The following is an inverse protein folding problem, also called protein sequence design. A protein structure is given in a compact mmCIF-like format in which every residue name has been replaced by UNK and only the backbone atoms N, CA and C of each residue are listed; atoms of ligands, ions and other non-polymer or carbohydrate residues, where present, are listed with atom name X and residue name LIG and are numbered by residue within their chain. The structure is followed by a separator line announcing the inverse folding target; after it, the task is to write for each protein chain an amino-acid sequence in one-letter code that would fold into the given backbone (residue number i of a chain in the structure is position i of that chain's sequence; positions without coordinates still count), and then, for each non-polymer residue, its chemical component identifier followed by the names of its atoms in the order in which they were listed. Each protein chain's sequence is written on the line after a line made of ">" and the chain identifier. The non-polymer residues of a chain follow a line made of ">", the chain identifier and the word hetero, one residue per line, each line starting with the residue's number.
data_IF_129685052073
#
_entry.id   IF_129685052073
#
_cell.length_a   1.000
_cell.length_b   1.000
_cell.length_c   1.000
_cell.angle_alpha   90.00
_cell.angle_beta   90.00
_cell.angle_gamma   90.00
#
_symmetry.space_group_name_H-M   'P 1'
#
loop_
_entity.id
_entity.type
_entity.pdbx_description
1 polymer ?
#
# COMPACT_ATOMS: atom_id res chain seq x y z
N UNK A 1 -4.99 -23.45 4.40
CA UNK A 1 -4.90 -21.96 3.97
C UNK A 1 -5.05 -21.43 5.13
N UNK A 2 -4.36 -20.14 5.25
CA UNK A 2 -4.65 -19.21 6.42
C UNK A 2 -6.25 -18.72 6.70
N UNK A 3 -6.28 -18.81 8.18
CA UNK A 3 -7.97 -18.03 8.56
C UNK A 3 -7.38 -16.61 8.53
N UNK A 4 -8.59 -15.83 8.26
CA UNK A 4 -8.51 -14.48 8.89
C UNK A 4 -7.93 -13.94 10.54
N UNK A 5 -8.31 -14.86 11.53
CA UNK A 5 -7.66 -14.77 12.53
C UNK A 5 -6.14 -15.33 12.88
N UNK A 6 -5.64 -16.68 12.22
CA UNK A 6 -4.30 -16.61 12.27
C UNK A 6 -3.92 -15.32 11.53
N UNK A 7 -4.02 -15.15 10.49
CA UNK A 7 -3.49 -13.90 9.61
C UNK A 7 -3.46 -12.80 10.56
N UNK A 8 -4.35 -12.17 11.43
CA UNK A 8 -4.38 -10.98 12.11
C UNK A 8 -3.42 -11.34 13.11
N UNK A 9 -3.03 -12.58 13.95
CA UNK A 9 -2.36 -12.78 14.95
C UNK A 9 -0.91 -12.83 14.48
N UNK A 10 -0.70 -13.12 12.83
CA UNK A 10 0.48 -12.94 12.28
C UNK A 10 1.20 -11.57 12.06
N UNK A 11 -0.47 -10.59 11.68
CA UNK A 11 -0.23 -9.29 11.45
C UNK A 11 0.72 -8.78 13.38
N UNK A 12 -0.52 -9.18 14.27
CA UNK A 12 -0.16 -8.64 15.36
C UNK A 12 1.32 -9.24 16.20
N UNK A 13 2.11 -10.34 15.47
CA UNK A 13 3.33 -10.22 15.81
C UNK A 13 4.18 -9.44 15.19
N UNK A 14 4.48 -9.15 14.55
CA UNK A 14 5.02 -8.54 13.37
C UNK A 14 5.14 -7.11 13.67
N UNK A 15 3.96 -6.25 14.23
CA UNK A 15 3.72 -5.14 14.74
C UNK A 15 4.14 -4.72 16.03
N UNK A 16 4.30 -5.65 17.36
CA UNK A 16 4.73 -6.25 18.38
C UNK A 16 5.89 -5.43 18.87
N UNK A 17 5.86 -3.90 19.53
CA UNK A 17 7.37 -3.30 19.60
C UNK A 17 8.49 -4.54 19.98
N UNK A 18 7.75 -5.83 20.91
CA UNK A 18 8.87 -6.52 21.35
C UNK A 18 10.04 -7.43 20.40
N UNK A 19 9.66 -7.06 19.30
CA UNK A 19 10.57 -7.79 18.20
C UNK A 19 10.79 -6.81 16.92
N UNK A 20 11.17 -5.34 18.09
CA UNK A 20 12.25 -4.26 17.18
C UNK A 20 11.82 -3.80 15.77
N UNK A 21 10.86 -4.09 15.31
CA UNK A 21 11.06 -3.89 13.56
C UNK A 21 10.66 -2.29 13.38
N UNK A 22 10.56 -1.46 12.88
CA UNK A 22 10.74 -0.78 12.25
C UNK A 22 9.58 -0.38 11.23
N UNK A 23 8.49 -0.94 11.51
CA UNK A 23 7.06 -0.79 10.45
C UNK A 23 6.82 0.79 10.26
N UNK A 24 6.90 1.35 9.61
CA UNK A 24 6.31 2.50 8.90
C UNK A 24 4.67 2.35 8.69
N UNK A 25 4.28 1.39 8.24
CA UNK A 25 2.81 1.27 8.11
C UNK A 25 2.38 -0.13 7.40
N UNK A 26 1.12 -0.43 7.54
CA UNK A 26 -0.04 -1.71 7.30
C UNK A 26 -0.64 -1.15 5.63
N UNK A 27 -0.47 -2.31 5.34
CA UNK A 27 -1.65 -2.62 3.73
C UNK A 27 -2.45 -3.86 3.93
N UNK A 28 -3.73 -3.67 3.91
CA UNK A 28 -4.16 -4.92 3.85
C UNK A 28 -5.01 -4.83 2.90
N UNK A 29 -5.99 -5.96 2.59
CA UNK A 29 -6.85 -5.96 1.05
C UNK A 29 -8.07 -6.99 2.30
N UNK A 30 -8.84 -6.73 1.69
CA UNK A 30 -10.27 -7.56 2.03
C UNK A 30 -10.31 -8.07 3.43
N UNK A 31 -9.88 -9.37 3.93
CA UNK A 31 -9.60 -9.79 5.38
C UNK A 31 -8.82 -9.30 5.65
N UNK A 32 -7.57 -9.71 5.00
CA UNK A 32 -6.79 -8.46 5.30
C UNK A 32 -6.19 -7.26 6.20
N UNK A 33 -7.26 -6.42 5.22
CA UNK A 33 -7.53 -5.01 5.88
C UNK A 33 -8.73 -4.99 7.18
N UNK A 34 -9.43 -5.92 7.55
CA UNK A 34 -10.06 -6.36 8.77
C UNK A 34 -9.18 -6.55 9.61
N UNK A 35 -8.08 -7.56 9.04
CA UNK A 35 -7.04 -8.11 10.22
C UNK A 35 -6.17 -7.11 10.18
N UNK A 36 -5.70 -6.22 9.87
CA UNK A 36 -4.88 -4.34 10.14
C UNK A 36 -5.94 -4.00 11.21
N UNK A 37 -6.92 -3.62 10.53
CA UNK A 37 -7.50 -2.67 11.78
C UNK A 37 -7.89 -3.29 13.31
N UNK A 38 -7.80 -4.87 13.23
CA UNK A 38 -8.12 -5.53 14.43
C UNK A 38 -6.39 -5.28 15.23
N UNK A 39 -5.79 -5.85 14.72
CA UNK A 39 -4.21 -5.91 15.49
C UNK A 39 -3.63 -4.26 15.94
N UNK A 40 -4.12 -3.21 14.79
CA UNK A 40 -4.12 -1.54 15.38
C UNK A 40 -4.51 -1.34 16.37
N UNK A 41 -6.04 -2.04 17.02
CA UNK A 41 -6.91 -1.58 18.36
C UNK A 41 -6.07 -2.40 19.21
N UNK A 42 -6.10 -3.71 18.79
CA UNK A 42 -5.23 -4.55 19.85
C UNK A 42 -3.84 -4.43 20.74
N UNK A 43 -2.98 -4.00 19.88
CA UNK A 43 -1.73 -3.66 20.11
C UNK A 43 -1.27 -1.85 20.31
N UNK A 44 -2.48 -1.01 20.28
CA UNK A 44 -2.88 -0.12 20.35
C UNK A 44 -1.90 1.11 19.92
N UNK A 45 -1.22 0.50 18.41
CA UNK A 45 -0.26 1.33 17.83
C UNK A 45 -0.82 2.20 16.60
N UNK A 46 0.50 3.39 17.12
CA UNK A 46 0.00 4.77 16.12
C UNK A 46 0.34 4.56 14.52
N UNK A 47 0.52 3.47 14.53
CA UNK A 47 0.44 2.96 12.83
C UNK A 47 0.21 3.13 12.14
N UNK A 48 0.38 4.20 10.39
CA UNK A 48 -0.44 4.30 9.52
C UNK A 48 -1.10 2.71 8.57
N UNK A 49 -2.11 3.20 8.15
CA UNK A 49 -2.94 1.66 7.53
C UNK A 49 -3.55 1.96 6.16
N UNK A 50 -3.26 1.25 5.44
CA UNK A 50 -4.00 1.32 4.08
C UNK A 50 -4.90 -0.01 3.83
N UNK A 51 -6.35 0.17 3.92
CA UNK A 51 -7.39 -0.82 3.62
C UNK A 51 -7.92 -0.80 2.04
N UNK A 52 -7.42 -1.92 1.31
CA UNK A 52 -8.07 -1.71 -0.01
C UNK A 52 -9.40 -2.74 0.36
N UNK A 53 -10.59 -2.83 -0.57
CA UNK A 53 -12.14 -3.25 -0.43
C UNK A 53 -12.04 -4.33 0.93
N UNK A 54 -11.79 -3.39 1.74
CA UNK A 54 -12.22 -3.78 3.97
C UNK A 54 -13.47 -4.84 3.94
N UNK A 55 -13.42 -6.15 3.96
CA UNK A 55 -14.58 -6.47 4.74
C UNK A 55 -14.80 -6.16 5.82
N UNK A 56 -15.94 -5.07 5.96
CA UNK A 56 -15.67 -4.30 7.83
C UNK A 56 -16.82 -5.19 8.30
N UNK A 57 -17.55 -6.20 7.59
CA UNK A 57 -18.51 -6.78 8.24
C UNK A 57 -18.82 -7.83 7.67
N UNK A 58 -17.84 -9.02 8.67
CA UNK A 58 -16.86 -10.45 8.44
C UNK A 58 -18.37 -11.95 8.83
N UNK A 59 -18.70 -11.37 9.92
CA UNK A 59 -19.80 -11.93 10.52
C UNK A 59 -21.23 -12.34 9.36
N UNK A 60 -21.64 -10.80 9.24
CA UNK A 60 -22.87 -11.08 7.82
C UNK A 60 -22.56 -11.43 6.77
N UNK A 61 -21.45 -11.58 6.18
CA UNK A 61 -20.46 -12.04 4.48
C UNK A 61 -20.72 -13.63 5.01
N UNK A 62 -20.23 -13.65 6.35
CA UNK A 62 -20.32 -15.41 6.38
C UNK A 62 -21.28 -16.10 6.58
N UNK A 63 -22.53 -15.35 7.23
CA UNK A 63 -24.09 -15.70 7.27
C UNK A 63 -24.70 -15.65 5.73
N UNK A 64 -24.65 -14.62 5.33
CA UNK A 64 -24.63 -14.15 3.98
C UNK A 64 -24.24 -16.09 2.94
N UNK A 65 -23.31 -16.02 2.92
CA UNK A 65 -22.63 -16.99 2.19
C UNK A 65 -23.19 -18.46 2.58
N UNK A 66 -23.38 -18.80 3.85
CA UNK A 66 -23.85 -20.21 4.29
C UNK A 66 -25.56 -20.22 3.25
N UNK A 67 -26.20 -19.23 3.83
CA UNK A 67 -27.74 -18.76 3.16
C UNK A 67 -27.61 -19.25 1.36
N UNK A 68 -26.68 -18.62 0.97
CA UNK A 68 -26.40 -18.74 -0.76
C UNK A 68 -26.27 -20.20 -0.82
N UNK A 69 -25.59 -20.74 0.18
CA UNK A 69 -25.50 -22.80 -0.26
C UNK A 69 -26.74 -23.29 0.38
N UNK A 70 -27.60 -23.20 1.01
CA UNK A 70 -28.81 -23.47 1.96
C UNK A 70 -28.23 -24.14 2.93
N UNK A 71 -27.08 -23.83 3.75
CA UNK A 71 -26.33 -23.95 5.06
C UNK A 71 -27.48 -23.09 5.98
N UNK A 72 -28.49 -24.31 6.78
CA UNK A 72 -29.55 -23.92 7.45
C UNK A 72 -28.78 -23.04 9.11
N UNK A 73 -29.40 -22.42 9.55
CA UNK A 73 -29.12 -21.26 10.74
C UNK A 73 -28.82 -22.25 12.10
N UNK A 74 -29.00 -23.24 12.16
CA UNK A 74 -28.30 -24.28 13.64
C UNK A 74 -26.84 -24.56 13.26
N UNK A 75 -26.59 -25.11 11.63
CA UNK A 75 -25.40 -25.16 11.79
C UNK A 75 -24.40 -23.95 11.48
N UNK A 76 -25.18 -22.98 10.91
CA UNK A 76 -24.00 -21.61 10.39
C UNK A 76 -23.52 -21.37 12.45
N UNK A 77 -24.63 -21.25 12.84
CA UNK A 77 -24.42 -21.06 14.40
C UNK A 77 -23.02 -21.76 15.21
N UNK A 78 -23.18 -22.93 14.72
CA UNK A 78 -22.31 -24.15 15.66
C UNK A 78 -21.06 -23.67 14.70
N UNK A 79 -20.92 -23.81 13.32
CA UNK A 79 -19.53 -23.25 12.59
C UNK A 79 -18.66 -22.25 12.94
N UNK A 80 -19.53 -20.97 13.40
CA UNK A 80 -19.45 -19.92 13.89
C UNK A 80 -18.78 -19.53 15.45
N UNK A 81 -19.47 -20.83 15.80
CA UNK A 81 -19.06 -20.89 17.64
C UNK A 81 -17.96 -21.23 17.50
N UNK A 82 -17.83 -22.30 17.11
CA UNK A 82 -16.46 -23.50 16.70
C UNK A 82 -15.16 -22.04 16.34
N UNK A 83 -15.24 -21.70 14.95
CA UNK A 83 -14.32 -20.72 14.57
C UNK A 83 -14.03 -19.87 15.64
N UNK A 84 -15.16 -19.08 16.21
CA UNK A 84 -15.18 -18.11 17.30
C UNK A 84 -13.82 -18.80 18.99
N UNK A 85 -13.86 -19.96 18.95
CA UNK A 85 -13.38 -20.79 20.18
C UNK A 85 -12.13 -20.90 19.80
N UNK A 86 -11.86 -21.90 18.49
CA UNK A 86 -10.64 -22.08 18.09
C UNK A 86 -9.16 -21.28 17.96
N UNK A 87 -9.87 -19.72 17.70
CA UNK A 87 -9.16 -18.99 17.19
C UNK A 87 -8.90 -17.58 18.87
N UNK A 88 -9.85 -17.97 19.52
CA UNK A 88 -9.68 -16.61 20.63
C UNK A 88 -10.38 -15.41 20.25
N UNK A 89 -11.41 -15.86 18.87
CA UNK A 89 -11.97 -14.45 18.59
C UNK A 89 -13.66 -14.21 18.98
N UNK A 90 -13.79 -12.81 18.65
CA UNK A 90 -15.33 -12.80 18.92
C UNK A 90 -16.11 -11.49 17.58
N UNK A 91 -16.37 -12.16 16.82
CA UNK A 91 -16.91 -11.64 15.91
C UNK A 91 -17.63 -10.44 15.74
N UNK A 92 -18.63 -10.59 17.65
CA UNK A 92 -19.04 -9.59 17.70
C UNK A 92 -18.78 -8.56 18.22
N UNK A 93 -17.58 -8.88 18.70
CA UNK A 93 -16.75 -7.35 19.87
C UNK A 93 -15.45 -7.21 19.31
N UNK A 94 -14.64 -7.92 18.28
CA UNK A 94 -13.44 -7.94 16.95
C UNK A 94 -14.18 -7.55 15.96
N UNK A 95 -15.14 -6.68 15.80
CA UNK A 95 -16.08 -6.39 14.77
C UNK A 95 -14.91 -4.80 14.18
N UNK A 96 -14.76 -5.15 12.92
CA UNK A 96 -13.71 -3.70 12.36
C UNK A 96 -14.82 -2.43 12.41
N UNK A 97 -15.83 -2.12 12.49
CA UNK A 97 -16.39 -1.11 12.37
C UNK A 97 -16.91 -0.65 14.17
N UNK A 98 -16.65 -1.50 14.66
CA UNK A 98 -15.94 -0.87 16.43
C UNK A 98 -15.10 -0.84 16.64
N UNK A 99 -13.92 -1.08 15.87
CA UNK A 99 -12.38 -0.74 16.54
C UNK A 99 -11.74 0.24 15.45
N UNK A 100 -12.24 0.56 14.30
CA UNK A 100 -11.89 1.50 13.35
C UNK A 100 -11.81 2.67 14.04
N UNK A 101 -12.88 3.22 14.84
CA UNK A 101 -12.83 4.43 15.77
C UNK A 101 -12.21 4.67 17.21
N UNK A 102 -11.61 3.56 17.82
CA UNK A 102 -10.54 3.59 18.15
C UNK A 102 -8.89 3.84 17.63
N UNK A 103 -8.92 3.82 17.04
CA UNK A 103 -7.56 3.89 16.13
C UNK A 103 -6.93 5.73 15.95
N UNK A 104 -6.10 5.88 16.50
CA UNK A 104 -5.26 7.21 16.68
C UNK A 104 -4.13 7.77 15.45
N UNK A 105 -3.96 6.99 14.73
CA UNK A 105 -3.62 7.07 13.51
C UNK A 105 -4.32 7.31 12.35
N UNK A 106 -3.96 7.98 10.99
CA UNK A 106 -4.39 8.12 9.37
C UNK A 106 -4.47 6.99 9.11
N UNK A 107 -6.17 6.43 8.85
CA UNK A 107 -6.24 5.58 7.56
C UNK A 107 -6.67 5.81 6.54
N UNK A 108 -6.29 5.49 5.39
CA UNK A 108 -6.87 5.13 4.25
C UNK A 108 -7.61 4.15 4.29
N UNK A 109 -9.11 4.40 3.70
CA UNK A 109 -9.60 3.33 3.04
C UNK A 109 -9.52 3.26 1.27
N UNK A 110 -9.59 2.33 0.51
CA UNK A 110 -9.53 2.00 -0.71
C UNK A 110 -10.44 1.52 -1.44
N UNK A 111 -11.56 2.20 -1.53
CA UNK A 111 -12.60 0.95 -2.22
C UNK A 111 -13.44 1.16 -3.40
N UNK A 112 -13.89 0.14 -4.45
CA UNK A 112 -14.23 0.46 -5.73
C UNK A 112 -16.16 0.31 -5.05
N UNK A 113 -16.88 1.45 -5.61
CA UNK A 113 -18.08 1.26 -5.30
C UNK A 113 -19.39 0.27 -6.82
N UNK A 114 -18.69 -0.47 -7.14
CA UNK A 114 -18.99 -1.59 -7.80
C UNK A 114 -18.52 -3.04 -6.93
N UNK A 115 -17.80 -2.82 -5.82
CA UNK A 115 -17.28 -4.09 -5.16
C UNK A 115 -18.51 -5.29 -4.90
N UNK A 116 -18.60 -6.27 -5.27
CA UNK A 116 -19.85 -6.79 -5.19
C UNK A 116 -19.49 -7.82 -3.80
N UNK A 117 -18.42 -7.67 -3.49
CA UNK A 117 -18.17 -8.89 -2.25
C UNK A 117 -17.65 -7.77 -1.22
N UNK A 118 -17.05 -7.33 -1.12
CA UNK A 118 -17.65 -5.92 0.24
C UNK A 118 -17.85 -4.73 0.18
N UNK A 119 -18.83 -4.51 0.82
CA UNK A 119 -20.07 -3.46 0.90
C UNK A 119 -19.34 -2.38 0.83
N UNK A 120 -19.50 -0.75 0.07
CA UNK A 120 -18.78 -0.10 0.08
C UNK A 120 -19.65 1.36 0.41
N UNK A 121 -21.16 0.68 0.86
CA UNK A 121 -21.85 1.54 1.56
C UNK A 121 -21.40 1.24 3.50
N UNK A 122 -20.57 0.11 3.98
CA UNK A 122 -20.15 0.54 5.02
C UNK A 122 -18.87 1.01 5.06
N UNK A 123 -18.23 0.99 4.33
CA UNK A 123 -17.61 1.85 4.17
C UNK A 123 -17.66 3.26 4.54
N UNK A 124 -18.68 3.87 3.48
CA UNK A 124 -19.90 5.27 3.56
C UNK A 124 -19.80 5.34 4.89
N UNK A 125 -20.49 4.92 5.71
CA UNK A 125 -20.35 4.74 7.05
C UNK A 125 -19.82 5.04 8.07
N UNK A 126 -18.62 4.46 7.70
CA UNK A 126 -17.42 4.64 8.83
C UNK A 126 -16.68 5.95 8.61
N UNK A 127 -16.82 6.52 7.13
CA UNK A 127 -16.12 7.77 7.05
C UNK A 127 -16.69 8.88 7.51
N UNK A 128 -18.06 8.75 7.34
CA UNK A 128 -18.94 9.97 7.95
C UNK A 128 -19.09 9.72 9.20
N UNK A 129 -18.49 8.68 10.07
CA UNK A 129 -18.41 8.60 11.58
C UNK A 129 -17.15 9.57 12.12
N UNK A 130 -16.19 9.17 11.41
CA UNK A 130 -14.74 8.98 11.82
C UNK A 130 -13.48 9.84 11.04
N UNK A 131 -12.93 11.32 11.11
CA UNK A 131 -12.34 12.07 10.45
C UNK A 131 -11.22 11.57 10.26
N UNK A 132 -10.68 10.84 11.28
CA UNK A 132 -9.31 10.24 10.86
C UNK A 132 -9.16 9.27 9.10
N UNK A 133 -10.57 9.05 8.87
CA UNK A 133 -10.57 7.80 7.94
C UNK A 133 -10.72 8.66 6.44
N UNK A 134 -9.90 8.56 6.10
CA UNK A 134 -9.74 9.39 4.70
C UNK A 134 -10.42 8.18 3.63
N UNK A 135 -10.91 8.55 2.48
CA UNK A 135 -11.53 7.37 1.51
C UNK A 135 -10.75 7.87 -0.02
N UNK A 136 -10.95 6.99 -1.13
CA UNK A 136 -10.65 7.28 -1.97
C UNK A 136 -11.23 6.02 -2.88
N UNK A 137 -12.44 6.43 -3.78
CA UNK A 137 -13.03 5.62 -4.41
C UNK A 137 -12.68 5.37 -5.77
N UNK A 138 -12.72 4.05 -6.36
CA UNK A 138 -12.75 3.65 -7.40
C UNK A 138 -14.48 3.57 -8.19
N UNK A 139 -14.02 3.16 -9.57
CA UNK A 139 -15.22 2.68 -9.63
C UNK A 139 -15.49 1.88 -10.97
N UNK A 140 -15.82 0.57 -10.80
CA UNK A 140 -16.03 -1.01 -11.85
C UNK A 140 -14.75 -1.55 -11.93
N UNK A 141 -13.83 -1.07 -11.16
CA UNK A 141 -12.68 -1.85 -10.44
C UNK A 141 -13.01 -3.67 -10.13
N UNK A 142 -13.81 -3.58 -9.17
CA UNK A 142 -14.78 -3.94 -8.32
C UNK A 142 -13.35 -4.59 -7.42
N UNK A 143 -13.54 -5.62 -6.56
CA UNK A 143 -12.76 -6.53 -5.62
C UNK A 143 -11.52 -6.67 -6.04
N UNK A 144 -11.16 -7.18 -7.05
CA UNK A 144 -9.77 -7.92 -7.31
C UNK A 144 -9.09 -7.12 -8.42
N UNK A 145 -9.42 -6.21 -9.00
CA UNK A 145 -8.83 -5.73 -10.45
C UNK A 145 -8.14 -4.06 -9.47
N UNK A 146 -9.21 -3.80 -8.33
CA UNK A 146 -8.51 -2.79 -7.52
C UNK A 146 -7.01 -2.87 -7.21
N UNK A 147 -6.45 -3.65 -6.74
CA UNK A 147 -5.11 -4.35 -6.69
C UNK A 147 -4.17 -4.16 -7.70
N UNK A 148 -4.56 -3.83 -8.64
CA UNK A 148 -3.61 -3.63 -9.52
C UNK A 148 -3.91 -2.38 -10.82
N UNK A 149 -4.58 -1.70 -10.08
CA UNK A 149 -4.64 -0.17 -10.60
C UNK A 149 -3.56 0.94 -9.84
N UNK A 150 -3.02 1.83 -11.00
CA UNK A 150 -2.25 2.51 -11.29
C UNK A 150 -2.01 3.56 -10.08
N UNK A 151 -3.24 4.05 -9.86
CA UNK A 151 -3.70 5.32 -8.85
C UNK A 151 -4.29 4.74 -7.80
N UNK A 152 -4.50 3.07 -7.20
CA UNK A 152 -4.59 3.04 -6.53
C UNK A 152 -2.92 2.95 -5.58
N UNK A 153 -2.24 1.85 -6.63
CA UNK A 153 -0.82 1.96 -5.72
C UNK A 153 -0.27 3.39 -5.30
N UNK A 154 -0.86 4.55 -5.96
CA UNK A 154 0.24 5.88 -6.28
C UNK A 154 -0.82 6.80 -4.65
N UNK A 155 -2.19 6.22 -4.24
CA UNK A 155 -2.91 6.92 -3.55
C UNK A 155 -2.16 5.86 -1.98
N UNK A 156 -2.21 5.09 -2.11
CA UNK A 156 -1.51 4.02 -1.31
C UNK A 156 -0.33 4.59 -0.55
N UNK A 157 0.86 4.04 -1.82
CA UNK A 157 2.04 5.20 -1.60
C UNK A 157 2.20 6.22 -1.29
N UNK A 158 1.57 7.41 -1.28
CA UNK A 158 1.16 8.95 -1.12
C UNK A 158 0.52 9.07 0.58
N UNK A 159 0.13 7.95 0.78
CA UNK A 159 -0.18 8.10 2.24
C UNK A 159 0.49 7.73 2.99
N UNK A 160 1.37 6.38 2.83
CA UNK A 160 2.35 6.05 3.27
C UNK A 160 3.77 7.10 3.51
N UNK A 161 3.79 7.67 2.26
CA UNK A 161 4.98 9.04 2.39
C UNK A 161 4.27 10.10 3.08
N UNK A 162 3.01 10.47 3.26
CA UNK A 162 2.60 11.32 4.28
C UNK A 162 3.02 11.19 5.79
N UNK A 163 4.03 11.68 5.90
CA UNK A 163 4.44 11.37 7.71
C UNK A 163 3.95 12.86 8.01
N UNK A 164 3.08 12.59 9.35
CA UNK A 164 2.36 14.09 9.87
C UNK A 164 3.11 15.23 10.31
N UNK A 165 2.62 16.22 10.19
CA UNK A 165 2.60 17.40 10.57
C UNK A 165 3.85 18.38 9.16
N UNK A 166 2.76 19.12 8.56
CA UNK A 166 3.05 19.51 6.95
C UNK A 166 4.14 21.06 7.48
N UNK A 167 4.48 21.53 8.82
CA UNK A 167 5.42 22.21 9.52
C UNK A 167 6.50 21.88 9.99
N UNK A 168 6.96 20.62 9.92
CA UNK A 168 8.22 20.68 10.47
C UNK A 168 9.14 19.42 9.76
N UNK A 169 10.16 20.32 9.22
CA UNK A 169 11.58 19.81 8.27
C UNK A 169 12.21 19.43 9.59
N UNK A 170 12.46 18.01 10.26
CA UNK A 170 13.68 17.91 11.31
C UNK A 170 14.86 18.35 10.67
N UNK A 171 15.44 19.07 11.51
CA UNK A 171 16.84 19.54 10.58
C UNK A 171 17.55 18.04 10.74
N UNK A 172 18.01 17.75 11.81
CA UNK A 172 18.30 16.00 11.81
C UNK A 172 18.36 14.90 10.29
N UNK A 173 16.95 15.31 9.64
CA UNK A 173 16.95 14.55 7.95
C UNK A 173 17.98 14.91 7.44
N UNK A 174 17.60 16.73 7.31
CA UNK A 174 18.71 17.52 5.85
C UNK A 174 20.09 17.20 6.21
N UNK A 175 20.29 17.33 7.21
CA UNK A 175 21.91 17.04 7.69
C UNK A 175 22.38 15.48 7.41
N UNK A 176 21.16 14.49 7.47
CA UNK A 176 21.99 13.54 7.31
C UNK A 176 21.42 12.76 5.85
N UNK A 177 21.12 13.19 4.94
CA UNK A 177 20.66 13.28 3.83
C UNK A 177 21.97 14.44 2.92
N UNK A 178 22.20 15.40 3.31
CA UNK A 178 23.58 16.46 2.75
C UNK A 178 24.63 15.54 2.77
N UNK A 179 24.61 14.79 3.99
CA UNK A 179 26.28 13.71 4.59
C UNK A 179 26.16 12.57 3.78
N UNK A 180 25.00 12.15 3.25
CA UNK A 180 24.72 11.39 2.09
C UNK A 180 25.29 11.66 0.67
N UNK A 181 24.57 12.03 0.48
CA UNK A 181 24.76 13.49 -0.64
C UNK A 181 26.24 12.90 -1.18
N UNK A 182 27.01 14.31 0.21
CA UNK A 182 28.73 14.22 -0.12
C UNK A 182 29.39 13.61 -0.35
N UNK A 183 29.27 12.30 0.42
CA UNK A 183 29.61 11.17 0.57
C UNK A 183 29.66 9.81 -1.07
N UNK A 184 28.51 10.12 -1.54
CA UNK A 184 27.98 9.76 -2.76
C UNK A 184 28.98 10.42 -4.05
N UNK A 185 29.09 12.25 -3.87
CA UNK A 185 29.78 13.26 -4.66
C UNK A 185 30.85 12.90 -4.58
N UNK A 186 31.41 12.26 -3.32
CA UNK A 186 32.59 11.92 -3.01
C UNK A 186 33.36 10.71 -3.97
N UNK A 187 32.58 10.05 -3.47
CA UNK A 187 32.31 8.21 -4.56
C UNK A 187 32.49 8.99 -6.16
N UNK A 188 31.69 9.69 -6.56
CA UNK A 188 31.70 9.74 -8.01
C UNK A 188 32.88 10.18 -8.17
N UNK A 189 34.11 11.15 -7.87
CA UNK A 189 35.14 11.89 -8.08
C UNK A 189 36.26 11.19 -7.68
N UNK A 190 36.38 10.42 -6.51
CA UNK A 190 36.95 9.41 -6.62
C UNK A 190 37.89 8.32 -7.45
N UNK A 191 38.73 8.12 -7.35
CA UNK A 191 39.63 6.76 -7.89
C UNK A 191 39.41 5.56 -7.39
N UNK A 192 39.77 4.71 -7.83
CA UNK A 192 39.02 3.17 -7.73
C UNK A 192 39.65 2.57 -6.40
N UNK A 193 40.97 2.96 -5.44
CA UNK A 193 40.92 2.56 -4.64
C UNK A 193 40.64 3.52 -3.35
N UNK A 194 40.14 4.72 -3.59
CA UNK A 194 39.30 5.20 -2.49
C UNK A 194 38.01 4.84 -3.13
N UNK A 195 37.05 4.72 -3.75
CA UNK A 195 36.02 4.41 -4.12
C UNK A 195 35.68 2.71 -3.26
N UNK A 196 36.59 1.96 -3.22
CA UNK A 196 36.97 0.49 -2.90
C UNK A 196 36.96 1.03 -1.20
N UNK A 197 37.23 2.19 -0.70
CA UNK A 197 37.84 2.60 0.84
C UNK A 197 36.13 2.82 1.49
N UNK A 198 35.52 3.09 0.31
CA UNK A 198 34.37 4.28 0.76
C UNK A 198 33.05 3.05 0.56
N UNK A 199 33.38 2.42 -0.07
CA UNK A 199 32.43 0.96 -0.10
C UNK A 199 32.17 0.33 0.77
N UNK A 200 33.32 0.42 1.63
CA UNK A 200 33.67 -0.73 2.59
C UNK A 200 33.01 -0.11 4.16
N UNK A 201 33.36 0.91 4.09
CA UNK A 201 33.08 2.02 5.49
C UNK A 201 31.30 2.02 5.11
N UNK A 202 30.95 3.36 4.23
CA UNK A 202 29.57 3.02 4.05
C UNK A 202 28.88 1.86 3.38
N UNK A 203 28.61 1.34 4.43
CA UNK A 203 28.02 -0.17 3.83
C UNK A 203 26.11 0.09 3.81
N UNK A 204 25.65 1.08 4.13
CA UNK A 204 24.29 1.90 4.26
C UNK A 204 24.30 2.10 2.94
N UNK A 205 24.83 2.93 2.16
CA UNK A 205 24.63 3.51 0.78
C UNK A 205 25.43 2.07 -0.37
N UNK A 206 25.53 0.82 -0.17
CA UNK A 206 26.11 0.18 -1.26
C UNK A 206 25.09 -0.14 -2.59
N UNK A 207 23.99 0.19 -2.50
CA UNK A 207 23.34 -0.17 -3.06
C UNK A 207 22.99 1.14 -4.64
N UNK A 208 23.06 2.47 -3.55
CA UNK A 208 23.52 3.36 -4.93
C UNK A 208 24.97 3.20 -5.20
N UNK A 209 26.10 3.17 -4.74
CA UNK A 209 27.22 3.05 -5.17
C UNK A 209 27.04 1.87 -6.35
N UNK A 210 26.46 1.12 -5.97
CA UNK A 210 26.53 -0.20 -7.15
C UNK A 210 25.47 0.16 -8.67
N UNK A 211 24.35 1.36 -8.32
CA UNK A 211 23.63 1.70 -9.34
C UNK A 211 24.78 3.06 -9.79
N UNK A 212 25.48 3.66 -9.33
CA UNK A 212 26.10 4.04 -9.86
C UNK A 212 27.57 3.57 -11.14
N UNK A 213 28.31 2.82 -10.32
CA UNK A 213 29.12 1.90 -11.04
C UNK A 213 28.44 1.40 -12.58
N UNK A 214 27.44 1.18 -11.91
CA UNK A 214 26.62 0.25 -13.09
C UNK A 214 26.36 1.20 -14.08
N UNK A 215 25.69 2.59 -13.90
CA UNK A 215 25.53 3.89 -14.69
C UNK A 215 26.62 4.04 -15.54
N UNK A 216 27.57 4.14 -15.22
CA UNK A 216 28.71 4.55 -16.01
C UNK A 216 28.81 6.03 -16.20
N UNK A 217 29.78 6.75 -16.77
CA UNK A 217 29.77 7.90 -17.02
C UNK A 217 28.97 8.95 -18.25
N UNK A 218 27.36 8.30 -18.33
CA UNK A 218 26.59 9.09 -19.10
C UNK A 218 24.80 9.13 -18.47
N UNK A 219 25.25 9.73 -17.32
CA UNK A 219 23.61 10.20 -16.49
C UNK A 219 23.62 11.77 -16.06
N UNK A 220 24.54 12.68 -16.23
CA UNK A 220 25.01 14.10 -15.42
C UNK A 220 24.56 14.98 -16.56
N UNK A 221 23.49 14.97 -17.37
CA UNK A 221 23.60 16.72 -17.91
C UNK A 221 21.77 16.05 -18.85
N UNK A 222 20.73 16.69 -18.09
CA UNK A 222 18.83 17.16 -18.44
C UNK A 222 18.38 16.93 -17.48
N UNK A 223 18.27 17.82 -17.06
CA UNK A 223 16.68 18.71 -16.95
C UNK A 223 16.67 20.07 -15.96
N UNK A 224 16.71 21.69 -15.97
CA UNK A 224 16.25 22.64 -16.05
C UNK A 224 15.02 22.86 -17.14
N UNK A 225 13.94 23.23 -17.17
CA UNK A 225 13.19 24.09 -18.08
C UNK A 225 12.87 25.29 -17.97
N UNK A 226 12.87 25.28 -19.90
CA UNK A 226 12.44 26.61 -20.98
C UNK A 226 11.40 25.36 -21.56
N UNK A 227 10.15 26.09 -21.96
CA UNK A 227 9.42 27.54 -22.26
C UNK A 227 8.78 27.27 -23.35
N UNK A 228 7.67 28.54 -23.42
CA UNK A 228 6.46 28.28 -23.80
C UNK A 228 7.30 28.87 -25.47
N UNK A 229 6.54 28.11 -26.47
CA UNK A 229 6.30 28.50 -27.87
C UNK A 229 5.78 27.56 -28.77
N UNK A 230 4.58 28.52 -29.24
CA UNK A 230 3.77 27.84 -30.55
C UNK A 230 4.19 28.05 -32.07
N UNK A 231 4.56 27.10 -33.04
CA UNK A 231 4.02 27.70 -33.91
C UNK A 231 4.09 26.41 -35.18
N UNK A 232 2.87 26.25 -35.83
CA UNK A 232 2.78 26.26 -37.27
C UNK A 232 3.34 25.00 -38.29
N UNK A 233 2.50 23.73 -38.16
CA UNK A 233 2.26 23.04 -39.69
C UNK A 233 3.51 23.35 -40.97
N UNK A 234 3.07 22.47 -41.62
CA UNK A 234 2.61 21.61 -42.56
C UNK A 234 3.38 20.26 -43.04
N UNK A 235 2.36 19.41 -43.37
CA UNK A 235 2.01 18.24 -45.02
C UNK A 235 3.46 17.62 -45.30
N UNK A 236 2.89 16.38 -45.11
CA UNK A 236 2.73 15.58 -46.43
C UNK A 236 4.23 14.87 -47.03
N UNK A 237 4.35 13.85 -46.96
CA UNK A 237 4.34 12.74 -48.35
C UNK A 237 4.73 11.28 -47.78
N UNK A 238 3.59 10.91 -48.42
CA UNK A 238 3.31 9.25 -48.80
C UNK A 238 4.04 9.22 -50.25
N UNK A 239 4.69 7.64 -50.31
CA UNK A 239 5.07 7.05 -51.78
C UNK A 239 5.37 5.52 -51.31
N UNK A 240 5.55 4.65 -52.55
CA UNK A 240 5.00 3.17 -52.05
C UNK A 240 5.81 2.20 -52.88
N UNK A 241 5.36 0.79 -52.46
CA UNK A 241 5.49 -0.36 -53.11
C UNK A 241 4.73 -1.65 -52.34
N UNK A 242 4.02 -2.53 -53.25
CA UNK A 242 3.69 -3.75 -54.08
C UNK A 242 4.96 -4.31 -53.75
N UNK A 243 4.68 -5.47 -54.02
CA UNK A 243 3.40 -6.55 -54.67
C UNK A 243 3.11 -7.83 -53.74
N UNK A 244 1.75 -8.33 -54.25
CA UNK A 244 1.63 -9.86 -54.49
C UNK A 244 2.58 -10.60 -54.54
N UNK A 245 2.72 -12.32 -54.35
CA UNK A 245 1.22 -12.92 -53.95
C UNK A 245 2.02 -13.86 -53.28
N UNK A 246 1.09 -14.85 -52.98
CA UNK A 246 -0.07 -16.00 -53.94
C UNK A 246 -1.30 -16.78 -52.99
N UNK A 247 -1.39 -17.93 -52.72
CA UNK A 247 -2.30 -18.49 -52.04
C UNK A 247 -1.75 -20.07 -52.39
N UNK A 248 -1.58 -20.92 -51.25
CA UNK A 248 -2.52 -22.58 -51.16
C UNK A 248 -3.37 -22.61 -49.67
#
# INVERSE_FOLDING_TARGET
>A
STSYFEFTDVVRAFISPRHGLNIQALIGHSFGAAAVINALDKEKLPLKAVCISPILRLRELLERTFERFGVNAKIQKAVIADLQIRFGYNLAKDNPPRLIGGLNAPLLIIHDDHDRIASYNDVRQQVGRHPHIALHTTSGLGHRRILSDENVIQAALAHIGRSGNPNRVPEKKRNHMNQQNAIIDQYQSADDEQRLGLYLIHRELRDAFIEIDLAGPTAALAHKPAGTDKCRRRKYRCFPGELKHSRT
#
